data_IF_731612644768
#
_entry.id   IF_731612644768
#
_cell.length_a   1.000
_cell.length_b   1.000
_cell.length_c   1.000
_cell.angle_alpha   90.00
_cell.angle_beta   90.00
_cell.angle_gamma   90.00
#
_symmetry.space_group_name_H-M   'P 1'
#
loop_
_entity.id
_entity.type
_entity.pdbx_description
1 polymer ?
#
# COMPACT_ATOMS: atom_id res chain seq x y z
N UNK A 1 23.11 28.19 -2.88
CA UNK A 1 21.72 27.93 -3.27
C UNK A 1 20.94 27.25 -2.52
N UNK A 2 20.19 28.01 -3.06
CA UNK A 2 18.45 27.67 -1.90
C UNK A 2 17.90 26.51 -2.90
N UNK A 3 17.54 25.48 -2.34
CA UNK A 3 17.07 24.43 -2.63
C UNK A 3 15.80 24.04 -2.42
N UNK A 4 14.97 23.80 -3.04
CA UNK A 4 14.11 23.31 -2.18
C UNK A 4 13.49 22.62 -1.62
N UNK A 5 13.25 21.93 -0.46
CA UNK A 5 13.36 21.43 0.56
C UNK A 5 11.80 20.55 0.51
N UNK A 6 12.05 19.50 0.40
CA UNK A 6 10.98 18.24 0.58
C UNK A 6 10.89 17.68 1.52
N UNK A 7 11.21 17.22 2.39
CA UNK A 7 11.61 17.01 3.74
C UNK A 7 12.39 15.64 3.35
N UNK A 8 13.83 15.63 2.78
CA UNK A 8 14.56 14.91 2.48
C UNK A 8 13.89 13.76 1.60
N UNK A 9 13.94 12.17 2.36
CA UNK A 9 13.44 11.00 1.32
C UNK A 9 11.70 11.26 1.73
N UNK A 10 11.35 11.97 2.55
CA UNK A 10 9.62 11.95 3.08
C UNK A 10 8.79 12.25 1.54
N UNK A 11 9.50 13.08 0.69
CA UNK A 11 8.65 13.77 -0.48
C UNK A 11 8.96 12.82 -1.67
N UNK A 12 10.05 11.93 -1.13
CA UNK A 12 10.14 11.10 -2.54
C UNK A 12 9.05 9.98 -3.12
N UNK A 13 8.76 10.23 -4.09
CA UNK A 13 7.89 9.15 -5.17
C UNK A 13 8.92 7.71 -5.67
N UNK A 14 8.20 6.56 -5.01
CA UNK A 14 8.89 5.56 -5.51
C UNK A 14 7.79 4.92 -6.81
N UNK A 15 7.91 4.56 -8.10
CA UNK A 15 7.08 3.82 -8.82
C UNK A 15 7.23 2.71 -8.56
N UNK A 16 6.31 1.42 -8.63
CA UNK A 16 6.25 0.34 -8.41
C UNK A 16 5.27 -0.56 -9.83
N UNK A 17 6.01 -1.14 -10.52
CA UNK A 17 5.49 -1.55 -11.55
C UNK A 17 5.73 -3.05 -12.00
N UNK A 18 6.41 -3.66 -10.81
CA UNK A 18 6.70 -4.97 -10.32
C UNK A 18 6.90 -5.50 -8.81
N UNK A 19 6.62 -6.70 -8.91
CA UNK A 19 7.15 -7.41 -7.90
C UNK A 19 8.11 -6.64 -7.16
N UNK A 20 7.61 -5.89 -5.69
CA UNK A 20 9.17 -4.86 -5.15
C UNK A 20 9.09 -5.18 -3.69
N UNK A 21 10.76 -5.80 -3.18
CA UNK A 21 10.63 -5.33 -1.79
C UNK A 21 10.72 -4.52 -1.08
N UNK A 22 10.39 -3.39 -0.19
CA UNK A 22 10.65 -2.40 0.11
C UNK A 22 11.48 -2.72 1.43
N UNK A 23 12.48 -1.20 1.57
CA UNK A 23 13.89 -1.13 2.58
C UNK A 23 13.76 -0.67 3.23
N UNK A 24 14.70 -0.47 4.46
CA UNK A 24 14.54 0.40 5.45
C UNK A 24 14.55 2.33 4.18
N UNK A 25 15.78 2.47 3.29
CA UNK A 25 15.40 3.64 2.84
C UNK A 25 14.41 3.56 2.06
N UNK A 26 13.37 2.75 1.46
CA UNK A 26 12.06 3.62 1.35
C UNK A 26 11.00 3.82 2.56
N UNK A 27 11.48 4.46 3.97
CA UNK A 27 10.73 4.71 4.88
C UNK A 27 10.24 6.23 3.97
N UNK A 28 8.97 6.69 4.55
CA UNK A 28 8.45 7.70 4.39
C UNK A 28 7.88 7.99 2.53
N UNK A 29 8.42 7.21 1.89
CA UNK A 29 8.72 7.33 0.47
C UNK A 29 6.65 7.19 0.20
N UNK A 30 6.05 7.74 -0.92
CA UNK A 30 4.56 7.43 -1.38
C UNK A 30 5.26 6.77 -2.57
N UNK A 31 4.40 5.57 -2.58
CA UNK A 31 4.58 4.27 -3.99
C UNK A 31 3.30 4.71 -4.87
N UNK A 32 3.52 4.57 -5.80
CA UNK A 32 2.92 4.42 -6.82
C UNK A 32 2.80 3.35 -7.88
N UNK A 33 1.62 2.55 -7.40
CA UNK A 33 1.25 1.52 -8.04
C UNK A 33 0.90 1.60 -9.39
N UNK A 34 1.26 0.69 -10.32
CA UNK A 34 0.92 0.62 -11.79
C UNK A 34 -0.28 -0.43 -12.39
N UNK A 35 -1.28 0.01 -12.42
CA UNK A 35 -2.05 -1.26 -12.24
C UNK A 35 -2.38 -1.38 -13.75
N UNK A 36 -1.95 -1.02 -14.98
CA UNK A 36 -1.58 -1.17 -16.06
C UNK A 36 -0.67 -2.20 -16.46
N UNK A 37 0.15 -2.54 -15.39
CA UNK A 37 1.02 -4.03 -15.97
C UNK A 37 0.47 -4.65 -16.32
N UNK A 38 1.22 -6.03 -17.02
CA UNK A 38 0.56 -7.32 -17.58
C UNK A 38 0.05 -8.10 -16.60
N UNK A 39 0.26 -8.16 -15.01
CA UNK A 39 0.35 -9.21 -14.16
C UNK A 39 -0.02 -8.31 -13.05
N UNK A 40 -0.37 -9.69 -11.98
CA UNK A 40 -0.52 -8.97 -10.97
C UNK A 40 1.03 -7.99 -10.21
N UNK A 41 0.91 -7.40 -9.30
CA UNK A 41 2.17 -6.91 -8.60
C UNK A 41 1.71 -7.39 -6.78
N UNK A 42 2.85 -7.61 -6.62
CA UNK A 42 3.52 -8.04 -4.93
C UNK A 42 4.13 -6.72 -4.39
N UNK A 43 3.78 -5.95 -3.74
CA UNK A 43 4.73 -5.30 -2.57
C UNK A 43 4.52 -5.83 -1.18
N UNK A 44 5.70 -6.04 -0.79
CA UNK A 44 6.30 -6.55 0.29
C UNK A 44 7.16 -5.83 1.21
N UNK A 45 6.84 -5.73 2.72
CA UNK A 45 6.72 -4.41 3.62
C UNK A 45 7.64 -5.27 4.45
N UNK A 46 8.83 -3.88 4.96
CA UNK A 46 9.39 -4.93 5.68
C UNK A 46 9.20 -5.74 6.80
N UNK A 47 10.19 -6.41 7.59
CA UNK A 47 9.96 -7.34 8.41
C UNK A 47 9.61 -6.67 9.68
N UNK A 48 8.86 -6.79 10.56
CA UNK A 48 8.29 -5.82 11.79
C UNK A 48 9.33 -5.43 12.82
N UNK A 49 9.71 -6.69 13.08
CA UNK A 49 11.38 -6.59 13.82
C UNK A 49 12.23 -5.72 14.16
N UNK A 50 12.39 -5.28 12.80
CA UNK A 50 13.15 -4.05 12.36
C UNK A 50 12.69 -3.31 12.01
N UNK A 51 11.49 -2.73 11.73
CA UNK A 51 10.92 -1.87 10.88
C UNK A 51 9.76 -1.14 11.86
N UNK A 52 10.18 -1.28 12.87
CA UNK A 52 9.67 0.12 13.86
C UNK A 52 9.30 1.64 14.01
N UNK A 53 8.14 1.72 13.07
CA UNK A 53 7.63 3.32 12.98
C UNK A 53 8.04 3.60 11.75
N UNK A 54 8.42 2.53 10.94
CA UNK A 54 8.53 2.51 9.76
C UNK A 54 6.90 3.32 8.93
N UNK A 55 7.03 4.25 8.11
CA UNK A 55 6.06 4.36 7.12
C UNK A 55 5.83 4.93 6.24
N UNK A 56 4.59 4.02 5.33
CA UNK A 56 4.58 4.42 4.19
C UNK A 56 3.15 4.31 3.10
N UNK A 57 2.96 5.43 2.50
CA UNK A 57 1.49 5.29 1.83
C UNK A 57 1.89 5.07 0.34
N UNK A 58 1.04 3.72 -0.10
CA UNK A 58 0.85 3.00 -1.13
C UNK A 58 -0.72 3.68 -1.83
N UNK A 59 -0.20 3.82 -3.39
CA UNK A 59 -1.59 4.95 -3.90
C UNK A 59 -1.66 4.17 -5.75
N UNK A 60 -2.41 3.83 -5.95
CA UNK A 60 -2.43 3.43 -7.61
C UNK A 60 -2.46 4.77 -8.37
N UNK A 61 -1.68 4.78 -9.04
CA UNK A 61 -1.33 5.82 -9.80
C UNK A 61 -2.45 5.62 -11.42
N UNK A 62 -2.23 4.38 -11.58
CA UNK A 62 -2.63 3.84 -12.52
C UNK A 62 -4.51 3.00 -12.06
N UNK A 63 -5.39 3.19 -12.73
CA UNK A 63 -6.31 1.85 -12.45
C UNK A 63 -6.18 0.67 -12.96
N UNK A 64 -6.36 -0.32 -12.13
CA UNK A 64 -5.93 -1.59 -12.05
C UNK A 64 -6.64 -2.16 -13.38
N UNK A 65 -6.20 -2.79 -14.45
CA UNK A 65 -7.17 -3.60 -15.52
C UNK A 65 -8.15 -4.73 -14.63
N UNK A 66 -8.80 -5.19 -15.61
CA UNK A 66 -9.56 -6.48 -14.85
C UNK A 66 -8.98 -7.48 -15.05
N UNK A 67 -7.51 -7.54 -14.66
CA UNK A 67 -7.35 -8.87 -14.81
C UNK A 67 -5.75 -8.58 -13.99
N UNK A 68 -5.56 -7.22 -12.99
CA UNK A 68 -4.27 -6.87 -12.51
C UNK A 68 -4.62 -6.50 -11.09
N UNK A 69 -4.29 -6.73 -9.79
CA UNK A 69 -4.11 -6.96 -8.73
C UNK A 69 -3.23 -6.39 -8.09
N UNK A 70 -2.54 -5.04 -6.87
CA UNK A 70 -1.67 -4.35 -6.12
C UNK A 70 -1.97 -5.10 -5.02
N UNK A 71 -1.35 -6.35 -4.36
CA UNK A 71 -1.14 -6.58 -3.32
C UNK A 71 -0.51 -6.27 -2.30
N UNK A 72 -0.51 -6.16 -0.99
CA UNK A 72 0.87 -5.61 -0.08
C UNK A 72 0.86 -7.02 0.84
N UNK A 73 1.99 -7.12 0.83
CA UNK A 73 2.25 -8.67 1.75
C UNK A 73 3.04 -7.83 3.40
N UNK A 74 3.04 -9.24 4.19
CA UNK A 74 3.74 -8.27 5.50
C UNK A 74 3.97 -9.97 6.34
N UNK A 75 4.77 -9.97 7.10
CA UNK A 75 5.42 -11.28 7.97
C UNK A 75 4.29 -11.20 8.81
N UNK A 76 3.77 -10.25 9.42
CA UNK A 76 2.69 -10.03 10.75
C UNK A 76 1.27 -9.47 9.86
N UNK A 77 0.23 -9.25 11.07
CA UNK A 77 -0.85 -9.22 10.47
C UNK A 77 -1.25 -7.55 10.06
N UNK A 78 -1.82 -7.10 9.35
CA UNK A 78 -2.15 -5.38 8.62
C UNK A 78 -3.85 -5.50 9.03
N UNK A 79 -3.50 -4.51 10.13
CA UNK A 79 -4.90 -4.33 11.24
C UNK A 79 -5.00 -2.66 10.66
N UNK A 80 -7.11 -2.36 10.48
CA UNK A 80 -7.16 -1.31 10.72
C UNK A 80 -8.65 -0.93 9.48
N UNK A 81 -8.77 -0.12 9.64
CA UNK A 81 -10.08 0.71 9.12
C UNK A 81 -9.75 0.83 7.36
N UNK A 82 -10.63 0.29 6.98
CA UNK A 82 -10.87 0.04 5.51
C UNK A 82 -11.90 1.17 4.62
N UNK A 83 -12.17 1.99 3.75
CA UNK A 83 -13.38 2.47 3.41
C UNK A 83 -13.30 2.04 1.78
N UNK A 84 -14.24 0.83 1.95
CA UNK A 84 -14.90 0.72 0.39
C UNK A 84 -15.71 1.84 0.29
N UNK A 85 -15.22 3.27 -0.87
CA UNK A 85 -16.19 4.44 -1.55
C UNK A 85 -17.36 4.17 -2.43
N UNK A 86 -17.49 3.19 -3.06
CA UNK A 86 -18.36 2.56 -4.19
C UNK A 86 -19.40 2.26 -3.06
N UNK A 87 -19.47 1.57 -2.04
CA UNK A 87 -20.94 1.16 -1.45
C UNK A 87 -20.86 2.21 -0.17
N UNK A 88 -20.08 2.81 0.23
CA UNK A 88 -20.04 3.57 1.47
C UNK A 88 -19.96 3.07 2.60
N UNK A 89 -19.07 1.32 2.56
CA UNK A 89 -19.12 0.57 4.10
C UNK A 89 -17.63 0.76 4.44
N UNK A 90 -17.55 0.81 5.75
CA UNK A 90 -15.94 -0.07 6.44
C UNK A 90 -16.31 -0.82 6.70
N UNK A 91 -14.70 -1.26 6.40
CA UNK A 91 -14.37 -2.70 7.10
C UNK A 91 -13.22 -2.36 8.12
N UNK A 92 -13.03 -2.89 9.22
CA UNK A 92 -12.30 -3.56 10.23
C UNK A 92 -11.23 -4.71 9.90
N UNK A 93 -10.27 -4.58 9.45
CA UNK A 93 -9.13 -5.75 8.99
C UNK A 93 -8.58 -6.28 10.77
N UNK A 94 -8.88 -7.26 11.29
CA UNK A 94 -8.63 -7.51 12.33
C UNK A 94 -7.19 -8.58 12.57
N UNK A 95 -7.19 -9.03 11.39
CA UNK A 95 -6.05 -10.16 10.78
C UNK A 95 -5.83 -10.32 9.49
N UNK A 96 -4.63 -10.74 9.37
CA UNK A 96 -4.70 -11.28 7.73
C UNK A 96 -3.04 -10.14 7.62
N UNK A 97 -2.14 -10.86 6.55
CA UNK A 97 -0.79 -10.81 6.40
C UNK A 97 -1.00 -9.76 4.79
N UNK A 98 -1.96 -9.40 4.49
CA UNK A 98 -1.96 -9.17 3.21
C UNK A 98 -3.18 -8.24 2.99
N UNK A 99 -2.83 -6.92 2.23
CA UNK A 99 -4.38 -5.93 1.60
C UNK A 99 -3.58 -5.91 0.52
N UNK A 100 -5.21 -5.34 -0.39
CA UNK A 100 -4.84 -5.21 -1.73
C UNK A 100 -5.53 -4.56 -2.64
N UNK A 101 -5.39 -3.56 -3.40
CA UNK A 101 -6.40 -3.28 -4.82
C UNK A 101 -6.34 -4.33 -5.58
N UNK A 102 -8.10 -4.40 -5.75
CA UNK A 102 -8.77 -5.48 -6.52
C UNK A 102 -8.59 -4.94 -8.19
N UNK A 103 -8.93 -5.88 -8.80
CA UNK A 103 -8.78 -6.07 -10.27
C UNK A 103 -9.87 -4.71 -10.41
N UNK A 104 -9.74 -4.42 -11.62
CA UNK A 104 -10.72 -2.67 -11.86
C UNK A 104 -10.78 -1.80 -10.85
N UNK A 105 -9.81 -1.55 -9.97
CA UNK A 105 -9.89 -0.56 -8.48
C UNK A 105 -9.18 0.57 -8.76
N UNK A 106 -9.86 1.88 -9.13
CA UNK A 106 -9.53 2.86 -9.53
C UNK A 106 -8.24 3.69 -9.54
N UNK A 107 -7.12 5.01 -10.05
CA UNK A 107 -6.53 5.39 -9.55
C UNK A 107 -6.69 6.53 -8.59
N UNK A 108 -6.12 6.09 -7.28
CA UNK A 108 -6.32 7.32 -6.10
C UNK A 108 -6.69 6.15 -5.04
N UNK A 109 -6.94 5.03 -5.29
CA UNK A 109 -7.45 3.93 -4.21
C UNK A 109 -5.52 3.67 -3.75
N UNK A 110 -6.30 4.07 -2.07
CA UNK A 110 -4.86 4.29 -1.42
C UNK A 110 -5.02 3.60 -0.22
N UNK A 111 -3.62 2.97 0.36
CA UNK A 111 -3.37 3.04 1.93
C UNK A 111 -2.31 3.27 2.61
N UNK A 112 -1.79 3.35 3.81
CA UNK A 112 -0.93 4.34 4.45
C UNK A 112 -0.96 3.42 5.59
N UNK A 113 0.38 3.05 6.23
CA UNK A 113 0.62 2.17 6.77
C UNK A 113 1.94 2.63 7.83
N UNK A 114 2.20 2.01 8.85
CA UNK A 114 2.35 2.44 10.19
C UNK A 114 3.34 0.77 10.73
N UNK A 115 4.37 0.56 10.69
CA UNK A 115 5.02 -0.44 11.59
C UNK A 115 5.06 -0.20 13.50
N UNK A 116 4.30 -0.88 14.38
CA UNK A 116 4.74 -0.49 16.02
C UNK A 116 5.91 -1.72 16.12
N UNK A 117 6.31 -2.09 15.58
CA UNK A 117 7.45 -3.41 15.83
C UNK A 117 6.64 -4.58 15.98
N UNK A 118 5.23 -4.55 16.25
CA UNK A 118 4.67 -6.42 16.34
C UNK A 118 3.86 -6.55 14.96
N UNK A 119 3.03 -5.69 14.47
CA UNK A 119 2.49 -5.37 13.25
C UNK A 119 2.29 -4.41 12.69
N UNK A 120 1.61 -4.40 11.03
CA UNK A 120 1.50 -3.05 10.77
C UNK A 120 -0.04 -2.27 10.98
N UNK A 121 -0.36 -1.22 11.43
CA UNK A 121 -1.48 -0.61 11.34
C UNK A 121 -1.61 0.35 10.46
N UNK A 122 -2.91 0.20 9.72
CA UNK A 122 -3.59 0.86 8.80
C UNK A 122 -4.22 2.22 9.10
N UNK A 123 -3.43 3.06 8.91
CA UNK A 123 -3.88 4.94 9.58
C UNK A 123 -4.71 5.57 8.98
N UNK A 124 -4.54 4.98 6.86
CA UNK A 124 -5.80 5.29 6.07
C UNK A 124 -5.87 4.23 5.18
N UNK A 125 -7.18 3.82 4.86
CA UNK A 125 -7.23 3.53 3.47
C UNK A 125 -8.23 3.55 2.93
N UNK A 126 -8.92 3.48 1.51
CA UNK A 126 -10.03 3.74 1.16
C UNK A 126 -9.64 3.45 -0.81
N UNK A 127 -10.69 2.41 -1.20
CA UNK A 127 -10.98 2.28 -2.51
C UNK A 127 -12.01 2.09 -2.90
N UNK A 128 -12.48 2.73 -4.39
CA UNK A 128 -13.37 2.52 -5.06
C UNK A 128 -14.43 0.96 -4.82
N UNK A 129 -13.64 -0.07 -5.06
CA UNK A 129 -14.01 -1.62 -4.36
C UNK A 129 -13.34 -2.33 -3.21
N UNK A 130 -13.80 -3.01 -2.83
CA UNK A 130 -13.64 -3.73 -1.43
C UNK A 130 -12.25 -3.89 -1.64
N UNK A 131 -11.32 -3.69 -1.07
CA UNK A 131 -9.69 -4.65 -0.48
C UNK A 131 -9.98 -6.18 -0.81
N UNK A 132 -9.10 -6.43 -1.71
CA UNK A 132 -8.58 -8.21 -1.31
C UNK A 132 -7.64 -8.23 -0.29
N UNK A 133 -7.47 -9.80 -0.07
CA UNK A 133 -6.78 -10.32 1.02
C UNK A 133 -5.22 -11.13 0.20
N UNK A 134 -5.79 -11.25 -0.79
CA UNK A 134 -5.12 -12.59 -1.92
C UNK A 134 -5.03 -11.96 -3.26
N UNK A 135 -4.13 -12.61 -3.97
CA UNK A 135 -4.25 -12.33 -5.01
C UNK A 135 -4.99 -13.32 -5.80
N UNK A 136 -6.10 -13.09 -7.14
CA UNK A 136 -6.85 -14.20 -7.57
C UNK A 136 -6.29 -14.32 -8.86
#
# INVERSE_FOLDING_TARGET
MARPYIGGSNGAIKAVSADTTLQLADQGKTLIGDGSSAGNITITLPATTSSKGYETTIVLGVANNAATEVLITSDTNIVGFIIDSDTGASAYATAGASRGFADAAKAGSKIKLVCDGAKWLILDAASDIAMVTALT
#
